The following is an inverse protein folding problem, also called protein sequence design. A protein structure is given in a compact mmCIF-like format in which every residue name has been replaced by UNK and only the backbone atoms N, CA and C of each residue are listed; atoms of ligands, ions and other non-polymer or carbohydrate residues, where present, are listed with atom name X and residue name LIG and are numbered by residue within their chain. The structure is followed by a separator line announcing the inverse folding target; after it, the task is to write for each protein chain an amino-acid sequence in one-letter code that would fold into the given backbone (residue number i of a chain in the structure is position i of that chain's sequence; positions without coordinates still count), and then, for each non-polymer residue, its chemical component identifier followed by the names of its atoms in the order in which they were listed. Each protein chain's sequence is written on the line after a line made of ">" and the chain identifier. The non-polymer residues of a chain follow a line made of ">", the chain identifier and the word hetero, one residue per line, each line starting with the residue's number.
data_IF_182650299571
#
_entry.id   IF_182650299571
#
_cell.length_a   1.000
_cell.length_b   1.000
_cell.length_c   1.000
_cell.angle_alpha   90.00
_cell.angle_beta   90.00
_cell.angle_gamma   90.00
#
_symmetry.space_group_name_H-M   'P 1'
#
loop_
_entity.id
_entity.type
_entity.pdbx_description
1 polymer ?
#
# COMPACT_ATOMS: atom_id res chain seq x y z
N UNK A 1 21.08 25.71 -7.41
CA UNK A 1 20.04 25.86 -8.57
C UNK A 1 20.32 23.84 -8.88
N UNK A 2 18.95 23.11 -8.51
CA UNK A 2 17.55 23.52 -8.23
C UNK A 2 17.03 22.33 -7.61
N UNK A 3 16.37 22.22 -7.04
CA UNK A 3 15.95 21.55 -6.08
C UNK A 3 14.27 19.82 -6.46
N UNK A 4 14.78 19.24 -6.84
CA UNK A 4 13.60 18.24 -7.08
C UNK A 4 13.80 16.91 -6.41
N UNK A 5 13.99 16.98 -5.16
CA UNK A 5 14.10 15.90 -4.03
C UNK A 5 12.12 16.09 -3.79
N UNK A 6 11.25 15.55 -4.47
CA UNK A 6 9.88 15.59 -3.84
C UNK A 6 9.61 15.26 -2.39
N UNK A 7 9.04 16.24 -1.26
CA UNK A 7 9.13 16.32 0.04
C UNK A 7 8.40 14.97 0.29
N UNK A 8 7.86 14.15 -0.62
CA UNK A 8 7.10 12.67 -0.19
C UNK A 8 8.10 11.73 -0.02
N UNK A 9 9.68 11.94 -0.96
CA UNK A 9 10.96 11.20 -1.06
C UNK A 9 11.69 11.31 0.19
N UNK A 10 11.62 12.34 0.74
CA UNK A 10 12.58 12.47 2.15
C UNK A 10 11.91 12.30 3.02
N UNK A 11 10.93 12.24 3.25
CA UNK A 11 10.01 11.99 4.60
C UNK A 11 9.80 10.27 4.96
N UNK A 12 10.30 9.68 3.29
CA UNK A 12 9.36 8.18 3.60
C UNK A 12 10.79 6.96 3.73
N UNK A 13 12.40 7.91 3.54
CA UNK A 13 13.24 7.24 3.74
C UNK A 13 14.10 6.80 5.12
N UNK A 14 13.87 7.96 5.66
CA UNK A 14 14.41 7.72 7.14
C UNK A 14 13.14 7.08 8.07
N UNK A 15 11.75 6.74 7.62
CA UNK A 15 10.80 5.98 8.18
C UNK A 15 10.81 4.50 8.23
N UNK A 16 11.50 4.30 6.99
CA UNK A 16 11.84 2.53 7.03
C UNK A 16 12.66 2.14 7.80
N UNK A 17 13.42 2.09 8.32
CA UNK A 17 14.13 2.10 9.41
C UNK A 17 13.35 1.86 10.92
N UNK A 18 12.76 3.05 11.16
CA UNK A 18 11.98 3.39 12.21
C UNK A 18 10.60 2.42 12.53
N UNK A 19 10.00 1.72 11.15
CA UNK A 19 8.94 1.15 11.32
C UNK A 19 9.25 -0.51 11.77
N UNK A 20 10.49 -0.76 11.12
CA UNK A 20 10.53 -2.27 11.36
C UNK A 20 11.32 -2.24 12.61
N UNK A 21 12.27 -1.38 13.79
CA UNK A 21 11.85 -1.28 14.67
C UNK A 21 10.84 -1.34 16.28
N UNK A 22 9.27 -1.18 14.95
CA UNK A 22 8.67 -1.15 16.19
C UNK A 22 7.55 -2.11 15.46
N UNK A 23 7.67 -3.09 14.82
CA UNK A 23 6.97 -4.24 14.38
C UNK A 23 7.27 -5.67 15.70
N UNK A 24 5.86 -6.14 15.92
CA UNK A 24 6.32 -7.54 16.55
C UNK A 24 6.63 -8.39 16.26
N UNK A 25 7.05 -9.79 16.90
CA UNK A 25 7.31 -10.73 16.22
C UNK A 25 5.97 -11.67 15.54
N UNK A 26 4.81 -11.59 17.13
CA UNK A 26 3.59 -11.61 16.14
C UNK A 26 2.95 -11.35 15.22
N UNK A 27 2.86 -9.47 14.98
CA UNK A 27 2.32 -9.05 14.14
C UNK A 27 2.90 -9.55 12.58
N UNK A 28 4.23 -9.96 12.71
CA UNK A 28 5.12 -10.48 11.27
C UNK A 28 4.79 -11.77 11.10
N UNK A 29 4.35 -12.90 12.74
CA UNK A 29 3.50 -14.26 11.80
C UNK A 29 2.06 -14.29 11.75
N UNK A 30 1.29 -12.82 11.88
CA UNK A 30 -0.49 -12.84 11.51
C UNK A 30 -0.21 -12.67 9.75
N UNK A 31 0.89 -11.84 9.49
CA UNK A 31 0.74 -11.46 7.49
C UNK A 31 0.54 -12.79 7.13
N UNK A 32 1.59 -14.16 7.67
CA UNK A 32 1.41 -15.18 7.24
C UNK A 32 -0.23 -15.99 6.78
N UNK A 33 -0.86 -15.29 7.36
CA UNK A 33 -1.74 -16.20 7.64
C UNK A 33 -3.31 -16.12 6.82
N UNK A 34 -3.22 -14.57 6.44
CA UNK A 34 -4.18 -14.65 4.86
C UNK A 34 -3.24 -12.43 4.97
N UNK A 35 -3.20 -11.94 3.39
CA UNK A 35 -3.06 -10.96 2.96
C UNK A 35 -4.13 -9.87 3.73
N UNK A 36 -5.51 -9.98 4.19
CA UNK A 36 -6.34 -9.20 5.25
C UNK A 36 -5.49 -8.85 6.63
N UNK A 37 -5.00 -10.19 6.97
CA UNK A 37 -3.72 -10.00 8.43
C UNK A 37 -2.65 -8.86 7.80
N UNK A 38 -1.91 -9.28 6.72
CA UNK A 38 -0.82 -7.82 6.30
C UNK A 38 -1.49 -6.69 5.77
N UNK A 39 -2.32 -6.48 5.06
CA UNK A 39 -2.56 -5.16 4.77
C UNK A 39 -3.72 -4.20 5.38
N UNK A 40 -3.90 -5.49 7.16
CA UNK A 40 -5.34 -4.35 8.00
C UNK A 40 -4.22 -4.17 8.55
N UNK A 41 -3.19 -4.86 9.11
CA UNK A 41 -2.26 -4.20 9.95
C UNK A 41 -1.66 -3.09 10.32
N UNK A 42 -0.99 -2.46 11.39
CA UNK A 42 -0.65 -1.14 12.15
C UNK A 42 0.89 -1.16 11.14
N UNK A 43 1.53 -2.11 10.80
CA UNK A 43 2.84 -1.85 9.96
C UNK A 43 2.93 -2.74 8.77
N UNK A 44 2.28 -3.90 8.20
CA UNK A 44 2.11 -4.81 7.33
C UNK A 44 2.30 -3.87 6.00
N UNK A 45 1.40 -2.85 5.93
CA UNK A 45 1.09 -2.43 4.58
C UNK A 45 2.12 -1.52 4.38
N UNK A 46 3.08 -0.90 4.83
CA UNK A 46 4.29 -0.04 4.96
C UNK A 46 4.98 -0.93 4.77
N UNK A 47 5.41 -1.59 5.21
CA UNK A 47 6.77 -2.88 5.07
C UNK A 47 6.68 -3.25 3.84
N UNK A 48 5.21 -3.81 3.42
CA UNK A 48 5.28 -4.84 1.95
C UNK A 48 5.21 -3.82 1.06
N UNK A 49 4.98 -2.31 1.12
CA UNK A 49 5.17 -1.27 -0.13
C UNK A 49 6.59 -1.52 0.01
N UNK A 50 7.49 -1.29 0.69
CA UNK A 50 8.62 -0.88 1.08
C UNK A 50 9.54 -2.15 0.38
N UNK A 51 9.40 -3.42 0.21
CA UNK A 51 9.26 -4.48 -0.17
C UNK A 51 8.63 -4.94 -1.63
N UNK A 52 7.84 -3.89 -2.32
CA UNK A 52 7.13 -3.63 -3.19
C UNK A 52 8.02 -2.65 -4.39
N UNK A 53 8.33 -1.78 -3.65
CA UNK A 53 9.35 -0.62 -4.30
C UNK A 53 10.69 -1.23 -4.38
N UNK A 54 11.17 -2.45 -4.07
CA UNK A 54 12.75 -2.94 -4.53
C UNK A 54 12.45 -3.65 -6.03
N UNK A 55 11.08 -3.93 -6.05
CA UNK A 55 10.81 -4.89 -7.36
C UNK A 55 10.16 -3.73 -8.23
N UNK A 56 10.17 -2.35 -7.96
CA UNK A 56 9.55 -1.29 -8.93
C UNK A 56 8.20 -2.11 -9.04
N UNK A 57 7.13 -2.22 -8.18
CA UNK A 57 6.02 -2.91 -8.45
C UNK A 57 4.87 -2.38 -7.15
N UNK A 58 4.99 -1.33 -6.75
CA UNK A 58 4.52 -0.86 -5.72
C UNK A 58 3.39 0.29 -6.22
N UNK A 59 2.98 0.11 -7.07
CA UNK A 59 1.41 1.23 -8.16
C UNK A 59 0.18 0.74 -7.42
N UNK A 60 0.23 -0.47 -7.32
CA UNK A 60 -1.21 -1.54 -6.96
C UNK A 60 -1.56 -1.15 -5.41
N UNK A 61 -0.07 -1.42 -4.42
CA UNK A 61 -0.39 -1.14 -3.14
C UNK A 61 -0.34 0.36 -2.47
N UNK A 62 0.38 1.51 -3.16
CA UNK A 62 0.17 2.58 -3.22
C UNK A 62 -1.20 3.28 -3.08
N UNK A 63 -1.90 2.86 -4.85
CA UNK A 63 -2.94 2.98 -5.10
C UNK A 63 -4.26 2.77 -3.80
N UNK A 64 -4.45 1.29 -3.42
CA UNK A 64 -4.90 1.00 -2.18
C UNK A 64 -4.87 1.69 -1.26
N UNK A 65 -3.64 1.95 -0.33
CA UNK A 65 -3.60 2.59 0.82
C UNK A 65 -4.16 4.04 0.29
N UNK A 66 -4.31 4.56 -1.00
CA UNK A 66 -4.91 5.89 -1.21
C UNK A 66 -6.16 6.17 -1.10
N UNK A 67 -7.02 4.78 -1.72
CA UNK A 67 -8.25 4.39 -1.65
C UNK A 67 -8.68 4.38 -0.34
N UNK A 68 -7.57 4.06 0.63
CA UNK A 68 -8.17 4.09 2.13
C UNK A 68 -8.61 5.56 2.76
N UNK A 69 -7.01 6.22 2.31
CA UNK A 69 -7.12 7.57 3.07
C UNK A 69 -8.13 8.56 2.37
N UNK A 70 -8.52 8.13 1.05
CA UNK A 70 -9.45 8.60 0.17
C UNK A 70 -10.79 8.59 1.02
N UNK A 71 -11.39 6.85 1.30
CA UNK A 71 -12.79 6.77 1.52
C UNK A 71 -13.04 8.19 3.35
N UNK A 72 -11.84 8.21 4.24
CA UNK A 72 -11.90 8.86 5.45
C UNK A 72 -11.61 10.37 4.76
N UNK A 73 -11.84 11.12 3.82
CA UNK A 73 -12.14 12.41 3.35
C UNK A 73 -13.63 12.77 3.95
N UNK A 74 -13.73 13.97 4.68
CA UNK A 74 -15.34 14.16 4.67
C UNK A 74 -15.49 15.49 4.18
N UNK A 75 -14.77 16.51 3.42
CA UNK A 75 -14.60 17.76 3.18
C UNK A 75 -15.38 17.45 1.36
N UNK A 76 -16.45 17.73 1.05
CA UNK A 76 -16.58 17.50 -0.32
C UNK A 76 -15.59 18.09 -1.47
N UNK A 77 -14.92 19.31 -1.16
CA UNK A 77 -13.85 19.95 -2.04
C UNK A 77 -12.98 18.95 -2.07
N UNK A 78 -12.63 18.49 -1.14
CA UNK A 78 -11.03 17.58 -0.98
C UNK A 78 -11.29 16.63 -1.53
N UNK A 79 -12.80 15.74 -1.30
CA UNK A 79 -12.86 14.32 -1.86
C UNK A 79 -12.94 14.55 -3.73
N UNK A 80 -13.73 15.86 -4.08
CA UNK A 80 -13.39 16.08 -5.72
C UNK A 80 -12.07 16.21 -6.18
N UNK A 81 -10.98 16.98 -5.31
CA UNK A 81 -10.19 16.92 -5.74
C UNK A 81 -8.87 16.14 -5.78
N UNK A 82 -9.01 14.97 -4.44
CA UNK A 82 -8.23 13.70 -4.47
C UNK A 82 -8.61 12.79 -5.49
N UNK A 83 -10.44 12.46 -5.72
CA UNK A 83 -10.95 11.76 -6.69
C UNK A 83 -10.13 12.26 -8.39
N UNK A 84 -9.89 12.95 -8.59
CA UNK A 84 -9.51 13.79 -9.66
C UNK A 84 -7.59 13.42 -9.91
N UNK A 85 -6.86 13.53 -8.89
CA UNK A 85 -5.27 13.33 -8.67
C UNK A 85 -5.44 11.49 -8.54
N UNK A 86 -6.21 10.69 -8.11
CA UNK A 86 -6.21 9.56 -8.34
C UNK A 86 -6.57 8.68 -9.27
N UNK A 87 -7.25 9.73 -9.93
CA UNK A 87 -8.07 8.94 -11.67
C UNK A 87 -6.38 9.21 -12.88
N UNK A 88 -5.94 10.30 -12.45
CA UNK A 88 -5.24 10.65 -13.17
C UNK A 88 -3.70 9.82 -13.41
N UNK A 89 -3.83 9.52 -12.31
CA UNK A 89 -2.33 9.16 -11.05
C UNK A 89 -2.40 7.74 -11.37
N UNK A 90 -3.30 7.00 -11.11
CA UNK A 90 -3.40 5.37 -11.59
C UNK A 90 -4.60 4.28 -12.59
N UNK A 91 -5.47 5.40 -13.19
CA UNK A 91 -6.31 5.08 -14.00
C UNK A 91 -6.76 5.41 -15.10
N UNK A 92 -6.51 6.99 -15.44
CA UNK A 92 -6.40 7.20 -16.93
C UNK A 92 -5.57 6.45 -17.59
N UNK A 93 -5.48 6.03 -18.80
CA UNK A 93 -4.67 5.94 -19.87
C UNK A 93 -3.44 6.38 -19.92
N UNK A 94 -2.29 5.56 -19.83
CA UNK A 94 -1.26 6.26 -19.48
C UNK A 94 -0.45 6.63 -18.28
N UNK A 95 -1.47 6.61 -17.41
CA UNK A 95 -1.01 6.80 -16.15
C UNK A 95 0.09 6.49 -15.92
N UNK A 96 0.90 7.35 -14.93
CA UNK A 96 2.50 7.51 -14.61
C UNK A 96 2.43 6.39 -13.76
N UNK A 97 1.51 5.97 -12.57
CA UNK A 97 1.33 4.39 -12.31
C UNK A 97 -0.03 3.70 -12.48
N UNK A 98 0.04 3.84 -13.51
CA UNK A 98 -1.47 2.91 -14.20
C UNK A 98 -1.59 1.95 -13.67
N UNK A 99 -2.64 1.33 -12.82
CA UNK A 99 -3.16 -0.11 -12.18
C UNK A 99 -3.70 -0.81 -12.88
N UNK A 100 -3.43 -2.30 -13.39
CA UNK A 100 -4.16 -2.92 -14.51
C UNK A 100 -5.60 -3.29 -14.04
N UNK A 101 -6.03 -2.64 -14.33
CA UNK A 101 -7.57 -3.09 -14.19
C UNK A 101 -8.92 -3.13 -15.32
N UNK A 102 -10.00 -3.42 -15.40
CA UNK A 102 -10.00 -3.96 -16.68
C UNK A 102 -10.73 -2.49 -17.16
N UNK A 103 -11.55 -3.05 -18.50
CA UNK A 103 -12.36 -1.18 -19.21
C UNK A 103 -13.69 -1.13 -18.12
N UNK A 104 -14.76 -1.95 -17.65
CA UNK A 104 -15.77 -1.76 -17.42
C UNK A 104 -15.61 -1.40 -15.98
N UNK A 105 -14.93 -1.06 -15.35
CA UNK A 105 -14.20 -0.72 -14.15
C UNK A 105 -13.26 0.61 -14.27
N UNK A 106 -12.96 0.63 -15.14
CA UNK A 106 -12.45 2.32 -15.84
C UNK A 106 -13.76 3.30 -16.01
N UNK A 107 -14.39 2.39 -16.72
CA UNK A 107 -15.93 3.28 -17.29
C UNK A 107 -16.41 3.54 -16.16
N UNK A 108 -16.59 2.36 -14.90
CA UNK A 108 -17.54 3.03 -14.14
C UNK A 108 -16.78 3.90 -13.04
N UNK A 109 -15.57 3.94 -12.70
CA UNK A 109 -15.50 5.23 -11.92
C UNK A 109 -15.22 6.41 -12.72
N UNK A 110 -14.76 6.83 -14.08
CA UNK A 110 -15.27 7.70 -15.08
C UNK A 110 -16.74 8.16 -14.94
N UNK A 111 -17.36 7.62 -14.42
CA UNK A 111 -19.37 7.84 -14.73
C UNK A 111 -19.04 8.91 -12.29
N UNK A 112 -18.38 7.59 -11.97
CA UNK A 112 -18.64 8.45 -10.22
C UNK A 112 -17.65 9.57 -10.08
N UNK A 113 -16.79 10.05 -10.90
CA UNK A 113 -16.10 11.11 -11.05
C UNK A 113 -17.05 12.44 -11.50
N UNK A 114 -18.07 12.20 -11.99
CA UNK A 114 -19.29 13.24 -12.34
C UNK A 114 -19.94 14.08 -10.42
N UNK A 115 -19.94 12.66 -9.18
CA UNK A 115 -20.07 13.19 -8.54
C UNK A 115 -19.80 12.17 -7.53
N UNK A 116 -18.50 12.66 -7.50
CA UNK A 116 -17.31 11.79 -6.31
C UNK A 116 -18.04 11.36 -4.74
N UNK A 117 -18.42 10.28 -4.89
CA UNK A 117 -18.97 9.46 -3.05
C UNK A 117 -17.16 8.38 -2.48
N UNK A 118 -17.74 8.11 -1.23
CA UNK A 118 -16.34 7.23 -0.73
C UNK A 118 -16.26 6.44 -1.73
N UNK A 119 -17.25 5.34 -1.91
CA UNK A 119 -17.29 4.57 -2.44
C UNK A 119 -16.93 4.34 -4.27
N UNK A 120 -16.14 5.84 -4.87
CA UNK A 120 -15.82 5.70 -6.09
C UNK A 120 -14.90 5.41 -6.75
N UNK A 121 -14.07 4.52 -5.79
CA UNK A 121 -12.78 3.51 -5.84
C UNK A 121 -13.20 2.11 -5.49
N UNK A 122 -14.36 1.66 -4.98
CA UNK A 122 -14.50 0.57 -4.28
C UNK A 122 -13.77 -0.48 -4.98
N UNK A 123 -15.06 -0.61 -6.29
CA UNK A 123 -14.56 -2.07 -7.31
C UNK A 123 -13.39 -2.04 -7.42
N UNK A 124 -12.55 -1.01 -7.87
CA UNK A 124 -11.12 -1.18 -8.54
C UNK A 124 -9.77 -1.30 -7.18
N UNK A 125 -10.16 -0.66 -6.30
CA UNK A 125 -10.02 -0.96 -4.64
C UNK A 125 -9.82 -2.85 -4.28
N UNK A 126 -10.54 -3.11 -4.93
CA UNK A 126 -11.13 -4.18 -4.74
C UNK A 126 -10.85 -5.53 -5.53
N UNK A 127 -10.44 -5.22 -6.88
CA UNK A 127 -9.59 -5.68 -8.10
C UNK A 127 -8.39 -5.86 -7.61
N UNK A 128 -7.61 -4.65 -7.67
CA UNK A 128 -6.12 -4.29 -6.98
C UNK A 128 -5.95 -4.95 -5.55
N UNK A 129 -6.81 -5.07 -4.63
CA UNK A 129 -6.60 -6.40 -3.13
C UNK A 129 -5.99 -7.44 -3.84
N UNK A 130 -7.04 -8.36 -5.08
CA UNK A 130 -7.33 -9.73 -5.31
C UNK A 130 -6.27 -9.80 -6.62
N UNK A 131 -5.62 -8.94 -6.73
CA UNK A 131 -4.31 -8.78 -7.30
C UNK A 131 -2.86 -9.09 -6.92
N UNK A 132 -2.98 -8.39 -5.56
CA UNK A 132 -2.20 -8.30 -5.10
C UNK A 132 -1.96 -9.72 -3.85
N UNK A 133 -3.07 -10.06 -3.72
CA UNK A 133 -3.08 -11.40 -3.03
C UNK A 133 -2.47 -12.39 -4.02
N UNK A 134 -3.19 -12.58 -5.45
CA UNK A 134 -2.74 -13.59 -6.05
C UNK A 134 -1.28 -13.88 -6.27
N UNK A 135 -0.65 -12.14 -6.85
CA UNK A 135 0.68 -12.56 -7.28
C UNK A 135 1.73 -12.09 -6.01
N UNK A 136 1.94 -10.62 -5.62
CA UNK A 136 2.84 -10.26 -4.96
C UNK A 136 2.73 -10.22 -3.44
N UNK A 137 1.81 -11.08 -3.14
CA UNK A 137 1.72 -11.46 -1.60
C UNK A 137 2.04 -12.65 -1.31
N UNK A 138 2.42 -14.04 -2.29
CA UNK A 138 3.37 -14.78 -2.02
C UNK A 138 4.50 -14.39 -2.17
N UNK A 139 4.77 -13.78 -3.59
CA UNK A 139 6.12 -13.54 -3.49
C UNK A 139 6.69 -12.88 -2.14
N UNK A 140 6.22 -12.35 -1.60
CA UNK A 140 6.51 -10.92 -0.51
C UNK A 140 7.09 -11.99 0.09
N UNK A 141 6.36 -12.69 0.98
CA UNK A 141 5.96 -14.44 1.91
C UNK A 141 7.13 -15.37 1.68
N UNK A 142 7.75 -15.65 0.29
CA UNK A 142 8.92 -15.78 0.22
C UNK A 142 10.01 -15.52 0.07
N UNK A 143 10.29 -14.35 0.18
CA UNK A 143 11.13 -13.03 -0.07
C UNK A 143 12.45 -13.25 1.27
N UNK A 144 13.46 -13.10 0.79
CA UNK A 144 14.43 -13.20 1.48
C UNK A 144 14.00 -11.63 2.21
N UNK A 145 13.40 -10.94 1.91
CA UNK A 145 13.26 -9.75 2.87
C UNK A 145 11.98 -10.11 3.82
N UNK A 146 10.95 -10.69 3.91
CA UNK A 146 10.08 -11.61 4.99
C UNK A 146 10.81 -12.28 5.80
N UNK A 147 11.81 -12.98 5.15
CA UNK A 147 12.12 -14.21 6.19
C UNK A 147 13.23 -13.84 6.78
N UNK A 148 14.29 -12.43 6.54
CA UNK A 148 14.93 -12.20 7.30
C UNK A 148 13.82 -10.87 8.57
N UNK A 149 12.98 -10.63 8.24
CA UNK A 149 12.54 -9.64 9.37
C UNK A 149 12.04 -10.56 10.33
N UNK A 150 11.16 -11.60 10.13
CA UNK A 150 10.96 -12.94 10.77
C UNK A 150 11.84 -13.37 11.15
N UNK A 151 13.39 -13.68 11.25
CA UNK A 151 14.23 -14.30 11.73
C UNK A 151 14.69 -12.78 13.30
N UNK A 152 15.04 -12.17 12.23
CA UNK A 152 15.61 -10.91 13.01
C UNK A 152 14.77 -10.72 14.62
N UNK A 153 13.66 -10.68 14.49
CA UNK A 153 12.16 -10.42 15.73
C UNK A 153 12.14 -11.88 16.32
N UNK A 154 11.85 -12.95 15.44
CA UNK A 154 12.44 -14.03 16.64
C UNK A 154 13.61 -14.32 17.12
N UNK A 155 14.61 -13.65 16.83
CA UNK A 155 15.92 -13.63 17.86
C UNK A 155 15.89 -12.84 18.83
N UNK A 156 15.43 -11.68 18.84
CA UNK A 156 14.91 -10.49 19.41
C UNK A 156 14.07 -11.15 20.74
N UNK A 157 13.09 -11.58 20.66
CA UNK A 157 11.69 -12.76 21.08
C UNK A 157 12.66 -13.51 22.18
N UNK A 158 13.57 -14.17 21.67
CA UNK A 158 14.26 -15.06 22.20
C UNK A 158 15.97 -14.39 23.55
N UNK A 159 15.82 -13.44 23.28
CA UNK A 159 16.60 -12.91 24.39
C UNK A 159 16.18 -12.94 26.14
N UNK A 160 16.63 -13.96 26.70
CA UNK A 160 15.92 -13.64 27.91
C UNK A 160 16.38 -12.08 28.71
N UNK A 161 15.63 -11.62 28.98
CA UNK A 161 15.63 -10.48 29.67
C UNK A 161 16.47 -10.61 30.79
N UNK A 162 17.80 -10.20 30.75
CA UNK A 162 18.70 -10.51 31.99
C UNK A 162 18.61 -9.02 32.37
N UNK A 163 17.56 -9.34 33.78
CA UNK A 163 17.65 -8.49 35.29
C UNK A 163 17.15 -7.17 34.86
#
# INVERSE_FOLDING_TARGET
>A
MSPNTCWLCMTFRAEENGIISKVSFDEVLQWSQSFEKLITSKHGPMIYKTYLKTEHSDENIEFWLACEAYKKITSQRKRIYVARKLFTNYIQPQAPKEINIDSPVKKSIVRNLQEPTESCFDEAQRVVYMHMERDSYPRFLESKFYQQLKYRLQTDSNIPSVH
#
